data_IF_066535024013
#
_entry.id   IF_066535024013
#
_cell.length_a   1.000
_cell.length_b   1.000
_cell.length_c   1.000
_cell.angle_alpha   90.00
_cell.angle_beta   90.00
_cell.angle_gamma   90.00
#
_symmetry.space_group_name_H-M   'P 1'
#
loop_
_entity.id
_entity.type
_entity.pdbx_description
1 polymer ?
#
# COMPACT_ATOMS: atom_id res chain seq x y z
N UNK A 1 19.31 11.90 6.93
CA UNK A 1 19.12 11.60 7.93
C UNK A 1 17.70 10.46 8.08
N UNK A 2 16.47 10.91 7.69
CA UNK A 2 15.13 9.97 7.68
C UNK A 2 15.87 8.82 6.95
N UNK A 3 16.25 8.53 5.39
CA UNK A 3 16.71 6.91 5.44
C UNK A 3 16.98 5.89 6.27
N UNK A 4 18.43 6.63 7.56
CA UNK A 4 19.16 6.06 8.69
C UNK A 4 18.32 5.71 9.59
N UNK A 5 17.21 6.40 9.41
CA UNK A 5 16.06 6.36 10.99
C UNK A 5 15.30 5.00 10.16
N UNK A 6 14.43 5.48 9.17
CA UNK A 6 13.50 4.14 9.10
C UNK A 6 14.64 2.68 8.11
N UNK A 7 15.73 2.80 8.16
CA UNK A 7 16.59 1.61 8.39
C UNK A 7 16.88 0.96 9.33
N UNK A 8 16.41 1.97 10.49
CA UNK A 8 17.02 1.12 12.22
C UNK A 8 15.60 0.64 12.29
N UNK A 9 14.56 1.37 11.79
CA UNK A 9 13.59 0.38 11.86
C UNK A 9 12.93 -0.96 11.17
N UNK A 10 13.35 -0.56 9.83
CA UNK A 10 13.39 -2.28 8.92
C UNK A 10 14.16 -2.86 10.09
N UNK A 11 15.17 -3.04 10.46
CA UNK A 11 16.23 -3.98 11.55
C UNK A 11 15.19 -3.95 12.73
N UNK A 12 14.36 -3.44 12.64
CA UNK A 12 13.09 -3.57 14.58
C UNK A 12 12.23 -5.05 14.09
N UNK A 13 11.74 -5.03 12.81
CA UNK A 13 10.86 -5.97 12.74
C UNK A 13 11.43 -7.09 11.60
N UNK A 14 12.89 -6.98 11.16
CA UNK A 14 13.32 -8.27 10.22
C UNK A 14 14.94 -8.76 10.68
N UNK A 15 14.96 -9.90 10.68
CA UNK A 15 16.19 -10.54 11.24
C UNK A 15 17.40 -10.12 9.98
N UNK A 16 18.83 -9.98 10.12
CA UNK A 16 19.45 -9.69 9.56
C UNK A 16 20.15 -10.79 9.33
N UNK A 17 20.69 -11.26 7.66
CA UNK A 17 21.18 -12.23 7.12
C UNK A 17 20.47 -13.52 7.36
N UNK A 18 19.30 -13.87 7.63
CA UNK A 18 18.99 -14.64 7.77
C UNK A 18 17.72 -14.96 6.78
N UNK A 19 17.57 -15.99 6.15
CA UNK A 19 16.76 -16.26 4.98
C UNK A 19 15.50 -17.22 5.34
N UNK A 20 14.18 -16.75 5.13
CA UNK A 20 13.01 -17.36 5.60
C UNK A 20 12.72 -18.60 4.65
N UNK A 21 13.70 -18.86 3.53
CA UNK A 21 13.91 -19.87 2.89
C UNK A 21 14.20 -21.16 3.51
N UNK A 22 15.85 -21.03 3.81
CA UNK A 22 16.77 -21.85 4.22
C UNK A 22 16.75 -22.33 5.74
N UNK A 23 16.28 -21.02 6.28
CA UNK A 23 16.24 -20.80 8.06
C UNK A 23 15.33 -20.79 8.30
N UNK A 24 13.84 -21.36 7.59
CA UNK A 24 12.55 -21.18 8.13
C UNK A 24 12.34 -20.43 10.10
N UNK A 25 12.45 -22.07 10.49
CA UNK A 25 12.59 -22.10 12.19
C UNK A 25 13.28 -20.73 12.61
N UNK A 26 14.78 -20.56 12.62
CA UNK A 26 15.43 -19.83 12.95
C UNK A 26 14.87 -18.65 12.63
N UNK A 27 14.53 -18.30 11.82
CA UNK A 27 13.52 -16.77 11.57
C UNK A 27 12.63 -16.71 11.68
N UNK A 28 11.51 -17.53 12.13
CA UNK A 28 10.05 -17.16 13.09
C UNK A 28 10.56 -17.76 14.60
N UNK A 29 11.72 -17.73 15.14
CA UNK A 29 12.20 -17.94 16.32
C UNK A 29 12.73 -16.28 16.79
N UNK A 30 12.72 -15.55 15.54
CA UNK A 30 13.69 -14.25 15.88
C UNK A 30 12.90 -13.13 16.29
N UNK A 31 13.48 -12.28 17.51
CA UNK A 31 12.50 -11.43 18.31
C UNK A 31 12.16 -10.22 17.31
N UNK A 32 12.40 -9.69 16.00
CA UNK A 32 12.39 -9.31 14.71
C UNK A 32 11.30 -9.66 14.44
N UNK A 33 11.10 -11.01 13.97
CA UNK A 33 10.24 -11.63 13.19
C UNK A 33 8.50 -11.31 14.16
N UNK A 34 9.13 -11.76 15.49
CA UNK A 34 7.62 -11.80 16.36
C UNK A 34 6.92 -10.96 16.70
N UNK A 35 7.81 -9.55 16.55
CA UNK A 35 7.29 -8.01 16.79
C UNK A 35 6.62 -7.79 15.84
N UNK A 36 7.29 -8.44 14.09
CA UNK A 36 6.51 -7.89 13.49
C UNK A 36 5.09 -8.73 12.96
N UNK A 37 5.17 -9.95 13.59
CA UNK A 37 3.69 -10.46 13.68
C UNK A 37 2.81 -9.90 14.76
N UNK A 38 3.59 -9.74 15.89
CA UNK A 38 2.26 -9.29 16.52
C UNK A 38 1.83 -7.84 16.47
N UNK A 39 2.82 -7.23 15.53
CA UNK A 39 1.97 -5.85 15.27
C UNK A 39 0.87 -5.78 14.73
N UNK A 40 1.32 -7.05 13.20
CA UNK A 40 -0.01 -7.19 12.23
C UNK A 40 -1.02 -7.67 13.00
N UNK A 41 -1.07 -8.90 13.69
CA UNK A 41 -1.68 -9.53 14.54
C UNK A 41 -2.85 -8.45 15.16
N UNK A 42 -2.32 -7.56 15.90
CA UNK A 42 -2.56 -6.13 16.53
C UNK A 42 -3.98 -5.50 15.44
N UNK A 43 -3.16 -4.86 14.72
CA UNK A 43 -4.21 -4.26 13.35
C UNK A 43 -4.67 -4.63 12.63
N UNK A 44 -4.68 -6.27 12.95
CA UNK A 44 -5.64 -7.13 12.50
C UNK A 44 -6.85 -7.83 13.05
N UNK A 45 -7.02 -7.63 14.25
CA UNK A 45 -7.92 -7.99 15.52
C UNK A 45 -8.99 -7.24 15.30
N UNK A 46 -10.08 -8.07 15.66
CA UNK A 46 -11.57 -7.37 15.76
C UNK A 46 -11.42 -6.07 16.44
N UNK A 47 -10.88 -6.01 17.78
CA UNK A 47 -10.69 -4.83 17.81
C UNK A 47 -10.25 -3.33 17.22
N UNK A 48 -9.34 -3.76 16.51
CA UNK A 48 -8.76 -2.42 15.65
C UNK A 48 -9.10 -2.48 14.35
N UNK A 49 -10.14 -3.84 13.85
CA UNK A 49 -10.78 -2.92 12.68
C UNK A 49 -11.59 -1.77 12.57
N UNK A 50 -11.39 -1.28 13.73
CA UNK A 50 -12.61 0.04 14.27
C UNK A 50 -11.47 0.80 13.43
N UNK A 51 -9.85 1.11 13.45
CA UNK A 51 -9.13 1.85 12.58
C UNK A 51 -9.21 2.17 11.07
N UNK A 52 -9.41 0.65 10.77
CA UNK A 52 -9.55 1.01 9.16
C UNK A 52 -10.94 1.10 8.89
N UNK A 53 -11.96 0.81 9.71
CA UNK A 53 -13.28 1.65 9.30
C UNK A 53 -13.45 3.16 9.31
N UNK A 54 -12.49 3.45 10.31
CA UNK A 54 -12.09 4.94 10.27
C UNK A 54 -11.50 5.65 9.40
N UNK A 55 -10.28 4.98 9.12
CA UNK A 55 -9.93 5.16 7.67
C UNK A 55 -10.88 5.32 6.78
N UNK A 56 -12.22 4.53 6.28
CA UNK A 56 -12.68 4.06 5.26
C UNK A 56 -13.99 5.43 5.32
N UNK A 57 -14.34 5.68 7.01
CA UNK A 57 -15.40 6.84 6.98
C UNK A 57 -14.57 7.74 6.67
N UNK A 58 -13.19 8.41 6.56
CA UNK A 58 -13.23 9.91 6.35
C UNK A 58 -13.06 10.16 4.73
N UNK A 59 -13.59 8.76 3.94
CA UNK A 59 -13.79 9.55 2.22
C UNK A 59 -15.38 9.39 2.35
N UNK A 60 -15.78 8.54 3.03
CA UNK A 60 -17.91 8.60 2.83
C UNK A 60 -18.55 10.09 2.50
N UNK A 61 -18.02 11.42 2.64
CA UNK A 61 -18.56 12.11 2.45
C UNK A 61 -17.92 12.59 0.82
N UNK A 62 -17.09 11.79 0.06
CA UNK A 62 -16.97 12.57 -1.08
C UNK A 62 -17.52 11.67 -1.76
N UNK A 63 -17.71 12.20 -3.40
CA UNK A 63 -18.89 11.39 -4.19
C UNK A 63 -18.27 9.98 -4.84
N UNK A 64 -17.19 10.61 -5.19
CA UNK A 64 -16.08 9.39 -5.80
C UNK A 64 -15.24 8.66 -4.54
N UNK A 65 -14.73 9.17 -3.68
CA UNK A 65 -13.92 8.22 -2.89
C UNK A 65 -14.16 7.53 -1.73
N UNK A 66 -15.90 7.95 -1.75
CA UNK A 66 -16.44 6.68 -1.00
C UNK A 66 -16.55 5.78 -1.64
N UNK A 67 -16.20 5.32 -2.20
CA UNK A 67 -16.23 3.99 -3.37
C UNK A 67 -15.02 3.26 -3.27
N UNK A 68 -13.75 3.72 -2.56
CA UNK A 68 -12.07 2.93 -2.05
C UNK A 68 -13.09 1.68 -1.24
N UNK A 69 -12.68 0.70 -2.33
CA UNK A 69 -12.57 -0.51 -1.71
C UNK A 69 -11.38 -0.95 -1.25
N UNK A 70 -11.71 -2.30 -0.05
CA UNK A 70 -10.71 -2.41 0.80
C UNK A 70 -10.01 -3.60 0.35
N UNK A 71 -8.97 -4.17 0.13
CA UNK A 71 -8.12 -4.51 -0.15
C UNK A 71 -6.97 -5.06 0.42
N UNK A 72 -7.02 -4.65 1.90
CA UNK A 72 -5.92 -4.73 2.65
C UNK A 72 -5.83 -6.59 3.03
N UNK A 73 -4.43 -7.29 2.99
CA UNK A 73 -4.37 -8.39 3.45
C UNK A 73 -2.99 -8.54 4.40
N UNK A 74 -3.62 -8.54 5.89
CA UNK A 74 -2.96 -8.02 6.58
C UNK A 74 -2.46 -9.71 7.02
N UNK A 75 -3.48 -10.60 7.19
CA UNK A 75 -3.54 -12.36 7.53
C UNK A 75 -3.00 -13.38 6.43
N UNK A 76 -2.91 -13.03 5.30
CA UNK A 76 -3.19 -13.92 4.20
C UNK A 76 -1.75 -13.83 3.44
N UNK A 77 -1.11 -12.73 3.91
CA UNK A 77 0.38 -11.63 2.80
C UNK A 77 1.09 -11.41 3.77
N UNK A 78 0.91 -11.37 5.20
CA UNK A 78 1.86 -10.87 6.28
C UNK A 78 2.19 -9.36 5.42
N UNK A 79 0.97 -8.62 5.24
CA UNK A 79 1.02 -7.23 4.63
C UNK A 79 1.28 -6.33 5.83
N UNK A 80 1.96 -5.34 5.65
CA UNK A 80 2.58 -4.18 6.44
C UNK A 80 1.80 -2.96 6.66
N UNK A 81 0.84 -3.17 5.17
CA UNK A 81 -0.39 -1.85 5.31
C UNK A 81 -1.96 -2.23 5.20
N UNK A 82 -2.36 -1.49 5.34
CA UNK A 82 -3.94 -1.44 4.74
C UNK A 82 -4.20 -0.79 3.10
N UNK A 83 -4.66 -1.65 2.44
CA UNK A 83 -4.17 -1.41 1.29
C UNK A 83 -5.93 -1.02 0.69
N UNK A 84 -6.37 0.34 -0.16
CA UNK A 84 -7.60 0.89 -0.54
C UNK A 84 -7.58 1.16 -1.69
N UNK A 85 -8.31 1.35 -2.51
CA UNK A 85 -8.51 0.47 -4.39
C UNK A 85 -9.80 1.58 -4.75
N UNK A 86 -9.66 1.85 -6.33
CA UNK A 86 -10.54 2.93 -6.29
C UNK A 86 -10.19 2.69 -8.19
N UNK A 87 -10.93 2.53 -8.47
CA UNK A 87 -11.20 2.34 -10.24
C UNK A 87 -11.54 3.61 -10.41
N UNK A 88 -11.29 4.14 -11.55
CA UNK A 88 -12.09 5.37 -12.68
C UNK A 88 -11.53 5.22 -14.08
N UNK A 89 -12.53 5.70 -14.79
CA UNK A 89 -12.67 5.46 -15.80
C UNK A 89 -12.51 6.87 -16.36
N UNK A 90 -10.98 7.06 -17.51
CA UNK A 90 -10.75 8.98 -17.87
C UNK A 90 -10.30 8.66 -19.34
N UNK A 91 -10.67 9.60 -20.04
CA UNK A 91 -10.52 9.04 -21.43
C UNK A 91 -10.42 7.89 -22.17
N UNK A 92 -11.66 7.48 -22.00
CA UNK A 92 -11.84 6.03 -22.50
C UNK A 92 -10.86 5.24 -21.64
N UNK A 93 -10.06 5.33 -20.92
CA UNK A 93 -9.32 4.24 -19.92
C UNK A 93 -9.11 4.24 -18.79
N UNK A 94 -8.78 2.75 -18.51
CA UNK A 94 -9.54 2.40 -16.97
C UNK A 94 -8.06 2.70 -15.97
N UNK A 95 -7.84 3.86 -15.48
CA UNK A 95 -6.76 3.78 -14.13
C UNK A 95 -7.31 3.35 -12.97
N UNK A 96 -6.53 3.06 -11.94
CA UNK A 96 -6.81 2.18 -10.91
C UNK A 96 -5.89 3.07 -9.92
N UNK A 97 -6.41 3.79 -9.00
CA UNK A 97 -5.63 4.54 -7.51
C UNK A 97 -5.89 3.58 -6.38
N UNK A 98 -4.83 2.79 -5.91
CA UNK A 98 -3.77 2.33 -4.66
C UNK A 98 -3.15 3.53 -4.20
N UNK A 99 -4.18 3.35 -2.50
CA UNK A 99 -3.86 4.00 -1.09
C UNK A 99 -3.47 2.51 -0.58
N UNK A 100 -1.76 2.93 -0.23
CA UNK A 100 -1.41 2.08 1.21
C UNK A 100 -0.79 2.63 2.36
N UNK A 101 -1.55 3.05 3.05
CA UNK A 101 -1.23 3.37 4.44
C UNK A 101 -0.89 1.81 5.73
N UNK A 102 0.69 2.32 5.50
CA UNK A 102 1.57 1.70 6.59
C UNK A 102 0.70 1.52 7.84
N UNK A 103 1.18 0.16 8.66
CA UNK A 103 0.71 -0.21 10.01
C UNK A 103 2.43 -0.21 10.82
N UNK A 104 3.20 0.16 10.51
CA UNK A 104 4.57 0.15 10.87
C UNK A 104 5.38 1.66 10.83
N UNK A 105 4.95 2.39 10.07
CA UNK A 105 5.39 3.92 10.75
C UNK A 105 3.64 4.68 10.01
N UNK A 106 3.50 5.82 10.23
CA UNK A 106 2.91 6.93 10.09
C UNK A 106 3.24 7.30 8.95
N UNK A 107 3.35 6.45 7.66
CA UNK A 107 3.78 6.86 6.55
C UNK A 107 3.14 6.04 4.85
N UNK A 108 1.93 6.64 4.24
CA UNK A 108 1.37 6.40 3.20
C UNK A 108 2.20 6.71 1.52
N UNK A 109 1.70 5.73 0.66
CA UNK A 109 2.06 5.79 -0.86
C UNK A 109 0.64 5.95 -1.42
N UNK A 110 0.43 6.72 -2.64
CA UNK A 110 -0.61 6.27 -3.41
C UNK A 110 0.10 5.90 -4.59
N UNK A 111 0.03 4.85 -5.57
CA UNK A 111 0.02 4.55 -7.15
C UNK A 111 -1.01 4.75 -7.85
N UNK A 112 -0.90 4.91 -8.79
CA UNK A 112 -1.92 5.31 -10.39
C UNK A 112 -1.00 4.20 -11.28
N UNK A 113 -1.87 3.27 -11.25
CA UNK A 113 -1.87 2.11 -12.45
C UNK A 113 -2.71 2.56 -13.91
N UNK A 114 -1.99 2.14 -14.94
CA UNK A 114 -3.48 2.13 -16.09
C UNK A 114 -3.36 0.80 -16.39
N UNK A 115 -4.41 0.54 -17.11
CA UNK A 115 -5.26 -0.92 -17.73
C UNK A 115 -6.03 -0.69 -18.87
N UNK A 116 -5.64 -1.62 -19.59
CA UNK A 116 -6.75 -1.81 -20.52
C UNK A 116 -7.77 -2.14 -20.57
N UNK A 117 -9.09 -1.46 -20.25
CA UNK A 117 -10.69 -1.85 -20.21
C UNK A 117 -10.92 -3.41 -20.96
N UNK A 118 -10.38 -3.88 -22.10
CA UNK A 118 -10.93 -4.78 -22.95
C UNK A 118 -9.70 -6.00 -22.12
N UNK A 119 -10.47 -7.41 -21.48
CA UNK A 119 -11.65 -7.76 -22.52
C UNK A 119 -12.61 -7.28 -21.58
N UNK A 120 -12.74 -6.63 -20.30
CA UNK A 120 -13.71 -6.65 -19.58
C UNK A 120 -14.86 -5.66 -19.59
N UNK A 121 -14.58 -4.47 -20.30
CA UNK A 121 -15.50 -3.72 -20.85
C UNK A 121 -15.08 -3.17 -22.36
N UNK A 122 -16.19 -3.12 -23.32
CA UNK A 122 -16.29 -2.83 -24.75
C UNK A 122 -16.25 -0.93 -24.50
N UNK A 123 -15.70 -0.40 -25.68
CA UNK A 123 -15.25 0.74 -25.67
C UNK A 123 -15.97 1.46 -25.42
N UNK A 124 -18.15 0.74 -25.86
CA UNK A 124 -19.10 1.67 -25.59
C UNK A 124 -19.84 1.87 -24.47
N UNK A 125 -19.21 0.95 -24.18
CA UNK A 125 -19.76 0.29 -21.91
C UNK A 125 -18.43 1.38 -21.40
N UNK A 126 -17.39 1.89 -21.70
CA UNK A 126 -16.58 2.78 -20.84
C UNK A 126 -16.84 3.86 -21.60
N UNK A 127 -17.37 4.31 -22.69
CA UNK A 127 -18.12 5.75 -22.99
C UNK A 127 -19.21 6.36 -21.91
N UNK A 128 -20.35 4.95 -21.87
CA UNK A 128 -21.46 4.92 -21.01
C UNK A 128 -21.07 5.55 -19.58
N UNK A 129 -20.38 4.76 -19.11
CA UNK A 129 -19.87 4.66 -17.50
C UNK A 129 -19.20 6.35 -17.92
N UNK A 130 -18.23 6.58 -18.65
CA UNK A 130 -17.92 8.40 -18.29
C UNK A 130 -18.96 9.04 -18.83
N UNK A 131 -19.68 9.12 -19.50
CA UNK A 131 -21.18 10.24 -19.77
C UNK A 131 -21.81 9.98 -18.64
N UNK A 132 -22.16 8.99 -17.65
CA UNK A 132 -22.62 8.46 -16.14
C UNK A 132 -22.06 9.10 -15.31
N UNK A 133 -20.99 9.40 -15.09
CA UNK A 133 -19.90 9.79 -14.55
C UNK A 133 -20.40 11.54 -14.13
N UNK A 134 -20.98 11.70 -13.10
CA UNK A 134 -21.30 13.33 -12.56
C UNK A 134 -20.01 13.78 -12.25
N UNK A 135 -18.87 13.96 -11.97
CA UNK A 135 -18.04 14.37 -11.43
C UNK A 135 -16.71 14.11 -12.36
N UNK A 136 -16.29 15.38 -12.19
CA UNK A 136 -15.27 15.67 -13.44
C UNK A 136 -13.40 15.70 -13.44
N UNK A 137 -13.62 15.72 -11.97
CA UNK A 137 -12.38 15.24 -11.28
C UNK A 137 -11.32 14.48 -12.80
N UNK A 138 -10.14 14.43 -12.71
CA UNK A 138 -9.08 13.79 -13.63
C UNK A 138 -8.52 12.75 -11.86
N UNK A 139 -7.94 11.62 -12.53
CA UNK A 139 -6.71 11.34 -11.60
C UNK A 139 -6.00 11.68 -10.62
N UNK A 140 -4.97 12.70 -11.49
CA UNK A 140 -4.64 13.66 -10.81
C UNK A 140 -5.23 14.68 -9.51
N UNK A 141 -6.21 14.81 -9.87
CA UNK A 141 -6.67 15.33 -9.21
C UNK A 141 -7.33 14.87 -7.70
N UNK A 142 -8.13 13.63 -8.20
CA UNK A 142 -8.83 12.60 -7.13
C UNK A 142 -7.36 12.06 -5.52
N UNK A 143 -6.19 11.92 -6.38
CA UNK A 143 -4.78 11.73 -5.90
C UNK A 143 -4.62 12.88 -5.19
N UNK A 144 -4.59 14.12 -5.33
CA UNK A 144 -4.49 15.32 -4.84
C UNK A 144 -5.46 15.34 -3.46
N UNK A 145 -6.44 15.19 -3.47
CA UNK A 145 -7.94 15.06 -2.74
C UNK A 145 -7.32 14.30 -1.86
N UNK A 146 -7.23 12.65 -2.22
CA UNK A 146 -6.71 12.01 -1.26
C UNK A 146 -5.69 12.09 -0.60
N UNK A 147 -4.31 12.86 -1.26
CA UNK A 147 -2.89 13.22 -0.12
C UNK A 147 -3.57 14.40 1.12
N UNK A 148 -4.41 14.94 0.81
CA UNK A 148 -5.48 16.03 1.80
C UNK A 148 -5.68 15.58 3.03
N UNK A 149 -7.30 14.99 2.20
CA UNK A 149 -7.83 14.11 3.24
C UNK A 149 -6.70 13.27 4.34
N UNK A 150 -5.67 12.79 3.86
CA UNK A 150 -4.80 11.35 4.22
C UNK A 150 -4.10 12.46 5.49
N UNK A 151 -3.35 13.14 4.96
CA UNK A 151 -2.56 13.87 5.84
C UNK A 151 -3.48 15.40 6.77
N UNK A 152 -4.36 15.70 6.15
CA UNK A 152 -5.43 15.92 7.09
C UNK A 152 -5.90 15.53 8.93
N UNK A 153 -6.89 14.35 8.02
CA UNK A 153 -6.97 13.80 9.49
C UNK A 153 -7.09 12.79 9.26
N UNK A 154 -6.41 11.64 8.75
CA UNK A 154 -4.90 10.48 9.19
C UNK A 154 -3.93 10.59 10.06
N UNK A 155 -3.19 12.66 9.78
CA UNK A 155 -1.97 12.44 10.17
C UNK A 155 -0.69 11.89 9.87
N UNK A 156 -1.13 11.02 8.73
CA UNK A 156 0.02 10.52 7.60
C UNK A 156 0.62 11.27 7.04
N UNK A 157 1.87 10.94 6.69
CA UNK A 157 3.06 11.78 5.79
C UNK A 157 3.07 10.72 4.41
N UNK A 158 3.37 11.19 3.65
CA UNK A 158 3.46 10.95 2.09
C UNK A 158 4.93 10.20 2.01
N UNK A 159 5.57 8.79 1.71
CA UNK A 159 6.49 8.15 2.09
C UNK A 159 7.36 8.85 0.50
N UNK A 160 8.93 8.73 1.26
CA UNK A 160 9.64 9.53 -0.14
C UNK A 160 9.63 8.76 -1.07
N UNK A 161 9.67 9.30 -1.95
CA UNK A 161 9.61 8.32 -3.30
C UNK A 161 10.93 7.69 -3.76
N UNK A 162 11.94 8.80 -3.41
CA UNK A 162 13.06 8.37 -3.77
C UNK A 162 14.07 7.39 -2.74
N UNK A 163 13.00 6.60 -1.72
CA UNK A 163 13.66 5.84 -1.25
C UNK A 163 12.83 4.83 -1.07
N UNK A 164 11.87 4.31 -2.36
CA UNK A 164 10.76 3.25 -1.96
C UNK A 164 11.77 2.06 -2.44
N UNK A 165 12.48 2.15 -3.51
CA UNK A 165 13.65 1.84 -3.88
C UNK A 165 14.81 0.84 -3.37
N UNK A 166 14.86 1.79 -2.51
CA UNK A 166 16.32 1.46 -1.62
C UNK A 166 16.75 -0.14 -1.30
N UNK A 167 17.09 -0.46 -1.16
CA UNK A 167 17.89 -1.45 -1.63
C UNK A 167 18.31 -1.96 0.08
N UNK A 168 17.76 -3.04 1.09
CA UNK A 168 18.06 -3.27 2.28
C UNK A 168 18.89 -4.86 1.99
N UNK A 169 20.40 -4.89 1.36
CA UNK A 169 20.39 -6.07 1.31
C UNK A 169 20.72 -7.00 2.14
N UNK A 170 20.66 -6.89 3.78
CA UNK A 170 20.93 -7.89 4.77
C UNK A 170 19.32 -8.40 5.19
N UNK A 171 18.13 -8.22 4.56
CA UNK A 171 17.20 -8.40 4.66
C UNK A 171 16.36 -8.82 4.01
N UNK A 172 15.84 -10.19 3.83
CA UNK A 172 14.98 -11.01 3.19
C UNK A 172 13.87 -11.27 3.85
N UNK A 173 12.60 -11.44 3.13
CA UNK A 173 11.36 -11.70 3.71
C UNK A 173 10.32 -12.42 2.69
N UNK A 174 9.26 -13.33 3.32
CA UNK A 174 8.64 -13.96 2.47
C UNK A 174 9.19 -14.83 1.17
N UNK A 175 8.83 -14.60 -0.08
CA UNK A 175 9.63 -14.82 -1.41
C UNK A 175 10.66 -13.73 -1.70
N UNK A 176 10.77 -12.81 -1.25
CA UNK A 176 11.67 -11.99 -1.76
C UNK A 176 13.43 -12.37 -0.86
N UNK A 177 14.53 -12.74 -1.98
CA UNK A 177 15.79 -13.04 -1.67
C UNK A 177 16.41 -11.68 -0.74
N UNK A 178 17.45 -12.02 0.04
CA UNK A 178 18.59 -11.10 0.34
C UNK A 178 19.26 -10.86 -1.23
N UNK A 179 19.08 -8.94 -1.03
CA UNK A 179 19.98 -7.77 -1.84
C UNK A 179 18.59 -7.32 -2.49
N UNK A 180 17.20 -7.97 -2.23
CA UNK A 180 16.33 -7.50 -3.33
C UNK A 180 15.14 -6.49 -2.58
N UNK A 181 15.18 -6.90 -1.17
CA UNK A 181 14.27 -6.44 -0.11
C UNK A 181 14.44 -4.78 -0.25
N UNK A 182 13.25 -4.11 -0.27
CA UNK A 182 13.41 -2.67 -0.81
C UNK A 182 12.34 -1.94 0.56
N UNK A 183 12.58 -0.54 0.80
CA UNK A 183 12.00 -0.23 1.62
C UNK A 183 10.37 -0.10 1.45
N UNK A 184 9.83 -0.30 0.41
CA UNK A 184 8.93 -0.41 -0.13
C UNK A 184 7.98 -1.32 0.82
N UNK A 185 8.61 -2.60 0.44
CA UNK A 185 8.70 -4.15 1.14
C UNK A 185 8.87 -3.69 2.06
N UNK A 186 9.54 -3.24 2.91
CA UNK A 186 9.92 -3.36 4.48
C UNK A 186 8.57 -2.57 5.41
N UNK A 187 7.70 -1.64 4.69
CA UNK A 187 6.37 -1.05 5.34
C UNK A 187 5.25 -1.47 4.64
N UNK A 188 5.28 -1.62 3.69
CA UNK A 188 4.02 -1.92 2.38
C UNK A 188 3.54 -3.15 2.65
N UNK A 189 3.98 -3.39 0.99
CA UNK A 189 3.54 -5.37 0.87
C UNK A 189 4.59 -5.80 -0.45
N UNK A 190 4.62 -7.13 -0.31
CA UNK A 190 5.52 -7.67 -1.26
C UNK A 190 5.42 -7.44 -2.98
N UNK A 191 4.90 -6.72 -3.25
CA UNK A 191 4.38 -5.96 -4.56
C UNK A 191 5.55 -5.74 -5.10
N UNK A 192 6.41 -6.30 -5.96
CA UNK A 192 6.99 -5.12 -6.89
C UNK A 192 6.29 -3.96 -7.63
N UNK A 193 7.39 -3.33 -6.95
CA UNK A 193 7.47 -1.60 -7.81
C UNK A 193 7.82 -1.75 -9.16
N UNK A 194 6.90 -2.11 -9.73
CA UNK A 194 7.06 -1.96 -11.60
C UNK A 194 7.59 -0.22 -11.71
N UNK A 195 8.80 -0.06 -11.18
CA UNK A 195 9.15 1.48 -11.85
C UNK A 195 9.96 1.02 -13.52
N UNK A 196 9.09 1.05 -14.38
CA UNK A 196 9.19 0.73 -15.53
C UNK A 196 8.11 1.39 -16.42
N UNK A 197 7.19 2.20 -15.86
CA UNK A 197 6.32 3.48 -16.73
C UNK A 197 6.85 5.10 -16.41
N UNK A 198 7.93 4.95 -16.83
CA UNK A 198 7.89 6.57 -17.83
C UNK A 198 9.04 6.35 -19.07
#
# INVERSE_FOLDING_TARGET
MINNVLLKFTHLYYPKNICPWNEKEKYRQTVEYKRLQSTIDYFNSDENLIIRDHIKKVFVNDEILKDFEDFSRLDSNNDRCYTFFLNIFEEGELYSITLYISVLIPYYVIRKDWHSPEPFFSKSRVEELEKEKFDKRTSDELITDIEKIVEEKLLYKKFPSSLMNNLISDISFGDIHLGYFTMFNAFFNNNRTNENNN
#
